data_IF_295952551434
#
_entry.id   IF_295952551434
#
_cell.length_a   1.000
_cell.length_b   1.000
_cell.length_c   1.000
_cell.angle_alpha   90.00
_cell.angle_beta   90.00
_cell.angle_gamma   90.00
#
_symmetry.space_group_name_H-M   'P 1'
#
loop_
_entity.id
_entity.type
_entity.pdbx_description
1 polymer ?
#
# COMPACT_ATOMS: atom_id res chain seq x y z
N UNK A 1 2.53 -0.94 -22.57
CA UNK A 1 3.31 -0.77 -21.55
C UNK A 1 1.97 0.19 -21.00
N UNK A 2 1.90 -1.03 -19.93
CA UNK A 2 1.55 -0.88 -18.44
C UNK A 2 2.21 -0.67 -17.35
N UNK A 3 2.07 0.05 -16.47
CA UNK A 3 2.99 0.93 -15.47
C UNK A 3 2.92 -0.44 -14.42
N UNK A 4 4.55 -0.04 -13.83
CA UNK A 4 4.80 -1.62 -12.39
C UNK A 4 5.26 -0.63 -11.87
N UNK A 5 4.85 -1.15 -10.29
CA UNK A 5 5.55 -0.38 -9.40
C UNK A 5 5.41 -1.44 -7.76
N UNK A 6 6.44 -0.50 -7.08
CA UNK A 6 6.69 -1.71 -5.32
C UNK A 6 7.24 -0.23 -4.68
N UNK A 7 6.37 -0.49 -3.49
CA UNK A 7 6.83 0.43 -2.62
C UNK A 7 6.58 -0.25 -0.94
N UNK A 8 6.91 0.20 0.10
CA UNK A 8 7.02 -0.35 1.60
C UNK A 8 6.26 1.16 2.01
N UNK A 9 4.90 0.86 2.81
CA UNK A 9 4.40 2.34 3.46
C UNK A 9 4.88 1.69 5.12
N UNK A 10 4.99 2.16 5.64
CA UNK A 10 5.41 2.19 7.32
C UNK A 10 4.74 3.22 8.26
N UNK A 11 3.75 3.64 8.97
CA UNK A 11 2.78 4.32 9.68
C UNK A 11 3.83 5.40 10.57
N UNK A 12 4.17 6.47 10.22
CA UNK A 12 5.51 7.19 11.25
C UNK A 12 5.12 8.49 11.52
N UNK A 13 3.80 8.71 12.13
CA UNK A 13 3.62 9.83 12.10
C UNK A 13 4.09 10.81 12.69
N UNK A 14 4.11 12.37 11.86
CA UNK A 14 5.71 13.11 11.64
C UNK A 14 6.70 12.89 11.88
N UNK A 15 6.87 11.69 10.94
CA UNK A 15 8.26 11.08 10.77
C UNK A 15 9.72 11.27 11.40
N UNK A 16 9.09 11.02 13.02
CA UNK A 16 9.80 10.96 14.22
C UNK A 16 10.76 9.78 14.64
N UNK A 17 10.28 8.30 13.63
CA UNK A 17 11.21 7.83 13.98
C UNK A 17 12.19 7.29 12.84
N UNK A 18 13.62 6.56 12.90
CA UNK A 18 14.74 6.30 11.75
C UNK A 18 14.40 5.05 11.72
N UNK A 19 14.68 4.45 10.59
CA UNK A 19 15.08 3.17 10.38
C UNK A 19 16.39 3.40 9.69
N UNK A 20 17.03 1.85 9.43
CA UNK A 20 18.18 1.41 9.15
C UNK A 20 17.48 0.50 7.69
N UNK A 21 17.87 0.69 6.78
CA UNK A 21 17.76 0.36 5.10
C UNK A 21 18.98 -0.33 4.41
N UNK A 22 19.05 -1.27 3.88
CA UNK A 22 19.74 -1.47 2.83
C UNK A 22 19.66 -0.19 1.80
N UNK A 23 21.61 -0.81 1.03
CA UNK A 23 22.20 0.70 0.85
C UNK A 23 20.79 1.36 -0.33
N UNK A 24 20.69 -0.02 -1.30
CA UNK A 24 19.49 0.16 -2.41
C UNK A 24 18.28 1.12 -2.41
N UNK A 25 17.80 1.56 -1.05
CA UNK A 25 16.58 1.76 -0.51
C UNK A 25 16.60 3.47 -0.48
N UNK A 26 15.74 4.54 -0.64
CA UNK A 26 15.14 5.14 0.37
C UNK A 26 13.99 5.34 1.05
N UNK A 27 13.60 6.41 1.64
CA UNK A 27 12.40 7.16 2.19
C UNK A 27 12.46 8.46 1.84
N UNK A 28 11.37 8.35 1.48
CA UNK A 28 10.27 9.36 1.13
C UNK A 28 8.68 9.69 2.26
N UNK A 29 8.71 11.08 2.43
CA UNK A 29 8.09 11.71 3.15
C UNK A 29 6.49 12.61 2.46
N UNK A 30 6.09 11.34 1.37
CA UNK A 30 4.74 11.81 0.62
C UNK A 30 3.48 12.60 1.38
N UNK A 31 3.24 11.77 2.49
CA UNK A 31 2.50 11.96 3.49
C UNK A 31 2.82 12.55 4.46
N UNK A 32 1.99 12.85 5.07
CA UNK A 32 2.22 13.63 7.01
C UNK A 32 2.98 12.05 7.76
N UNK A 33 1.74 11.06 8.22
CA UNK A 33 1.81 10.37 8.68
C UNK A 33 2.66 8.85 8.32
N UNK A 34 2.93 8.98 6.78
CA UNK A 34 3.63 7.59 6.28
C UNK A 34 4.87 8.12 5.96
N UNK A 35 5.84 6.92 5.76
CA UNK A 35 7.33 6.90 4.85
C UNK A 35 6.54 5.78 4.19
N UNK A 36 6.90 6.15 2.83
CA UNK A 36 6.91 5.48 1.47
C UNK A 36 8.50 5.09 1.64
N UNK A 37 8.99 3.66 1.60
CA UNK A 37 9.84 3.34 0.94
C UNK A 37 9.99 2.68 -0.75
N UNK A 38 10.99 3.02 -1.57
CA UNK A 38 11.49 2.77 -2.35
C UNK A 38 12.75 2.02 -2.40
N UNK A 39 12.67 1.00 -3.74
CA UNK A 39 14.24 0.88 -4.24
C UNK A 39 14.59 1.58 -5.21
N UNK A 40 15.85 1.92 -4.96
CA UNK A 40 16.71 3.14 -5.77
C UNK A 40 16.96 2.01 -7.20
N UNK A 41 16.86 0.61 -7.56
CA UNK A 41 17.26 0.35 -8.24
C UNK A 41 15.91 -0.40 -9.45
N UNK A 42 15.85 0.24 -10.48
CA UNK A 42 14.97 -0.11 -11.87
C UNK A 42 15.19 -1.52 -12.06
N UNK A 43 15.74 -2.48 -11.94
CA UNK A 43 16.34 -3.05 -12.39
C UNK A 43 16.23 -5.23 -11.52
N UNK A 44 15.74 -4.64 -10.70
CA UNK A 44 15.82 -5.97 -9.38
C UNK A 44 13.97 -6.65 -9.32
N UNK A 45 14.34 -8.01 -8.96
CA UNK A 45 12.95 -8.79 -9.06
C UNK A 45 11.88 -8.23 -8.43
N UNK A 46 10.44 -8.62 -8.27
CA UNK A 46 9.77 -8.48 -7.20
C UNK A 46 9.63 -8.77 -6.28
N UNK A 47 10.50 -10.17 -5.81
CA UNK A 47 11.14 -10.51 -4.73
C UNK A 47 11.28 -9.32 -3.42
N UNK A 48 12.60 -8.75 -3.80
CA UNK A 48 13.27 -7.67 -2.78
C UNK A 48 12.70 -6.98 -2.12
N UNK A 49 11.88 -6.14 -2.90
CA UNK A 49 10.87 -5.21 -1.80
C UNK A 49 10.00 -5.98 -0.64
N UNK A 50 9.29 -7.11 -0.65
CA UNK A 50 8.75 -7.96 -0.15
C UNK A 50 9.63 -8.33 0.92
N UNK A 51 10.82 -8.62 0.76
CA UNK A 51 12.28 -9.10 1.56
C UNK A 51 12.38 -7.92 2.63
N UNK A 52 12.66 -6.70 2.46
CA UNK A 52 13.08 -5.35 3.09
C UNK A 52 11.84 -5.26 4.29
N UNK A 53 10.91 -5.33 3.47
CA UNK A 53 9.71 -5.28 4.16
C UNK A 53 9.40 -6.36 5.40
N UNK A 54 9.85 -7.34 5.02
CA UNK A 54 9.80 -8.05 6.34
C UNK A 54 10.89 -7.79 7.00
N UNK A 55 11.88 -8.24 6.68
CA UNK A 55 13.10 -7.39 7.84
C UNK A 55 12.74 -5.99 8.56
N UNK A 56 12.22 -5.12 7.91
CA UNK A 56 11.89 -4.47 8.88
C UNK A 56 10.65 -4.59 9.39
N UNK A 57 9.54 -4.99 9.42
CA UNK A 57 8.44 -5.94 10.16
C UNK A 57 9.11 -6.56 11.26
N UNK A 58 10.46 -7.32 11.42
CA UNK A 58 11.07 -8.04 12.59
C UNK A 58 11.61 -6.55 13.39
N UNK A 59 12.16 -5.56 12.65
CA UNK A 59 12.53 -4.50 13.60
C UNK A 59 11.78 -3.90 14.13
N UNK A 60 10.49 -3.64 13.74
CA UNK A 60 9.81 -2.45 14.38
C UNK A 60 8.67 -3.47 14.90
N UNK A 61 7.92 -2.43 15.50
CA UNK A 61 6.86 -2.65 16.25
C UNK A 61 5.63 -2.59 16.01
N UNK A 62 5.65 -1.74 14.65
CA UNK A 62 4.68 -1.37 13.89
C UNK A 62 4.74 -2.16 12.26
N UNK A 63 3.17 -1.84 12.11
CA UNK A 63 3.03 -3.09 11.04
C UNK A 63 3.43 -2.44 9.44
N UNK A 64 4.41 -3.12 8.60
CA UNK A 64 4.53 -3.07 7.67
C UNK A 64 4.16 -3.53 6.35
N UNK A 65 3.85 -2.34 5.28
CA UNK A 65 2.50 -2.70 4.48
C UNK A 65 3.67 -2.53 3.24
N UNK A 66 4.15 -3.94 2.30
CA UNK A 66 4.09 -4.38 1.27
C UNK A 66 3.15 -4.10 -0.23
N UNK A 67 3.68 -3.13 -1.00
CA UNK A 67 2.70 -3.04 -2.16
C UNK A 67 3.12 -3.65 -3.43
N UNK A 68 2.29 -3.80 -4.12
CA UNK A 68 2.64 -4.96 -5.67
C UNK A 68 2.21 -4.51 -6.44
N UNK A 69 2.41 -3.70 -7.78
CA UNK A 69 1.62 -3.59 -8.66
C UNK A 69 2.15 -4.02 -9.82
N UNK A 70 1.67 -4.77 -10.84
CA UNK A 70 1.99 -5.24 -11.82
C UNK A 70 1.28 -4.93 -13.34
N UNK A 71 1.25 -3.78 -14.08
CA UNK A 71 0.94 -4.07 -15.79
C UNK A 71 -0.43 -4.02 -15.98
N UNK A 72 -1.44 -3.29 -14.85
CA UNK A 72 -2.89 -3.09 -14.85
C UNK A 72 -2.92 -4.81 -14.41
N UNK A 73 -2.39 -5.73 -14.36
CA UNK A 73 -3.33 -7.55 -14.34
C UNK A 73 -2.88 -7.59 -12.98
N UNK A 74 -2.17 -7.66 -12.05
CA UNK A 74 -2.28 -7.67 -10.84
C UNK A 74 -1.68 -6.35 -9.83
N UNK A 75 -2.62 -6.66 -8.71
CA UNK A 75 -2.59 -5.63 -7.39
C UNK A 75 -2.27 -6.39 -5.57
N UNK A 76 -1.32 -6.18 -5.18
CA UNK A 76 -1.19 -6.88 -3.69
C UNK A 76 -0.71 -5.77 -2.95
N UNK A 77 -1.43 -6.10 -1.74
CA UNK A 77 -1.16 -5.76 -0.57
C UNK A 77 -1.13 -6.30 0.68
N UNK A 78 0.07 -6.68 1.44
CA UNK A 78 0.53 -7.10 2.31
C UNK A 78 0.82 -6.43 3.43
N UNK A 79 0.21 -7.23 4.71
CA UNK A 79 0.71 -6.93 5.98
C UNK A 79 1.32 -7.60 7.19
N UNK A 80 2.82 -6.93 7.33
CA UNK A 80 3.92 -7.46 7.90
C UNK A 80 4.02 -7.21 9.26
N UNK A 81 3.90 -8.26 10.26
CA UNK A 81 4.33 -8.17 11.59
C UNK A 81 5.48 -8.88 11.98
N UNK A 82 6.41 -8.56 12.75
CA UNK A 82 7.45 -10.20 13.56
C UNK A 82 8.05 -10.89 12.22
N UNK A 83 8.39 -10.18 10.96
CA UNK A 83 8.76 -11.25 9.90
C UNK A 83 7.47 -11.54 9.23
N UNK A 84 6.37 -12.21 9.46
CA UNK A 84 5.42 -12.39 9.03
C UNK A 84 4.15 -11.68 8.29
N UNK A 85 2.96 -12.51 7.45
CA UNK A 85 2.00 -11.90 6.64
C UNK A 85 1.00 -12.15 7.51
N UNK A 86 0.24 -10.89 8.33
CA UNK A 86 -0.77 -11.10 9.17
C UNK A 86 -2.28 -11.04 8.10
N UNK A 87 -1.53 -10.45 7.35
CA UNK A 87 -3.51 -9.85 6.64
C UNK A 87 -2.33 -9.49 5.01
N UNK A 88 -3.34 -9.76 3.91
CA UNK A 88 -3.38 -9.80 2.27
C UNK A 88 -4.68 -9.40 1.91
N UNK A 89 -4.34 -8.31 0.44
CA UNK A 89 -5.31 -8.33 -0.13
C UNK A 89 -4.21 -8.35 -1.46
N UNK A 90 -4.96 -9.13 -2.77
CA UNK A 90 -4.80 -9.78 -4.09
C UNK A 90 -6.17 -9.45 -4.78
N UNK A 91 -5.48 -9.18 -5.86
CA UNK A 91 -6.44 -9.05 -7.19
C UNK A 91 -5.68 -9.33 -8.07
N UNK A 92 -5.87 -10.52 -9.02
CA UNK A 92 -5.36 -10.51 -10.30
C UNK A 92 -5.91 -11.69 -11.10
N UNK A 93 -5.84 -11.81 -12.26
CA UNK A 93 -6.58 -12.80 -13.59
C UNK A 93 -7.02 -14.09 -12.81
N UNK A 94 -6.50 -14.85 -11.58
CA UNK A 94 -7.38 -15.63 -11.06
C UNK A 94 -8.68 -15.27 -10.22
N UNK A 95 -8.70 -14.36 -9.75
CA UNK A 95 -9.69 -13.66 -9.02
C UNK A 95 -8.93 -12.59 -7.97
N UNK A 96 -10.10 -12.62 -6.77
CA UNK A 96 -9.32 -11.97 -5.50
C UNK A 96 -9.30 -12.66 -4.96
N UNK A 97 -8.14 -12.85 -4.02
CA UNK A 97 -8.35 -13.12 -2.41
C UNK A 97 -8.02 -12.53 -1.73
N UNK A 98 -8.12 -12.37 0.00
CA UNK A 98 -8.11 -12.08 1.10
C UNK A 98 -8.27 -12.38 2.01
N UNK A 99 -7.13 -12.26 2.95
CA UNK A 99 -6.85 -12.24 4.30
C UNK A 99 -6.98 -11.70 5.32
N UNK A 100 -7.93 -11.55 6.27
CA UNK A 100 -7.65 -10.75 7.74
C UNK A 100 -7.74 -9.28 7.10
N UNK A 101 -9.18 -8.82 6.94
CA UNK A 101 -9.46 -7.94 6.15
C UNK A 101 -9.70 -6.62 7.87
N UNK A 102 -9.98 -7.24 8.90
CA UNK A 102 -9.98 -6.40 10.17
C UNK A 102 -8.60 -5.80 10.35
N UNK A 103 -7.27 -6.55 9.80
CA UNK A 103 -5.84 -6.19 10.20
C UNK A 103 -5.21 -5.57 8.97
N UNK A 104 -6.04 -5.31 7.71
CA UNK A 104 -6.01 -4.12 6.77
C UNK A 104 -6.07 -3.33 7.36
N UNK A 105 -7.38 -3.03 7.95
CA UNK A 105 -8.18 -1.69 8.62
C UNK A 105 -7.47 -1.47 9.52
N UNK A 106 -6.98 -2.11 10.08
CA UNK A 106 -6.16 -1.30 11.24
C UNK A 106 -4.79 -0.89 10.77
N UNK A 107 -3.92 -1.97 10.17
CA UNK A 107 -2.74 -1.23 9.27
C UNK A 107 -3.04 -0.43 8.42
N UNK A 108 -3.80 0.15 7.52
CA UNK A 108 -4.11 0.82 7.16
C UNK A 108 -4.82 2.51 7.50
N UNK A 109 -4.78 2.24 9.08
CA UNK A 109 -5.16 3.10 9.92
C UNK A 109 -6.67 3.62 9.42
N UNK A 110 -7.66 3.33 9.00
CA UNK A 110 -8.58 3.52 7.99
C UNK A 110 -9.45 4.16 9.42
N UNK A 111 -10.31 5.34 9.28
CA UNK A 111 -11.34 6.06 10.30
C UNK A 111 -12.93 4.79 10.14
N UNK A 112 -13.37 4.69 11.49
CA UNK A 112 -14.09 3.86 11.43
C UNK A 112 -15.56 3.82 10.35
N UNK A 113 -15.72 5.24 9.97
CA UNK A 113 -16.66 5.35 9.36
C UNK A 113 -16.35 4.61 7.55
N UNK A 114 -14.70 4.23 7.16
CA UNK A 114 -14.63 4.33 6.12
C UNK A 114 -14.69 2.27 6.11
N UNK A 115 -14.59 1.92 7.28
CA UNK A 115 -14.39 0.23 7.26
C UNK A 115 -15.50 -0.24 6.61
N UNK A 116 -16.90 0.01 6.43
CA UNK A 116 -18.06 -0.49 5.26
C UNK A 116 -17.23 -0.37 4.03
N UNK A 117 -17.25 0.95 3.55
CA UNK A 117 -16.60 1.23 2.21
C UNK A 117 -15.22 0.67 1.94
N UNK A 118 -14.21 0.00 2.39
CA UNK A 118 -13.45 -0.38 2.36
C UNK A 118 -13.53 -1.98 2.04
N UNK A 119 -14.23 -2.65 3.13
CA UNK A 119 -14.77 -3.98 2.98
C UNK A 119 -15.47 -4.13 1.57
N UNK A 120 -16.42 -3.45 0.99
CA UNK A 120 -16.91 -3.31 -0.01
C UNK A 120 -15.82 -3.23 -1.21
N UNK A 121 -15.15 -2.33 -1.28
CA UNK A 121 -13.72 -2.13 -2.46
C UNK A 121 -12.96 -3.83 -2.17
N UNK A 122 -12.78 -4.36 -1.41
CA UNK A 122 -11.77 -5.49 -0.63
C UNK A 122 -12.91 -6.56 -1.78
N UNK A 123 -14.29 -6.62 -1.85
CA UNK A 123 -15.08 -7.88 -2.14
C UNK A 123 -15.15 -7.44 -3.79
N UNK A 124 -14.85 -6.16 -4.23
CA UNK A 124 -16.19 -5.93 -5.65
C UNK A 124 -14.86 -5.81 -6.49
N UNK A 125 -13.90 -5.02 -6.15
CA UNK A 125 -12.90 -4.74 -6.83
C UNK A 125 -12.20 -5.58 -7.56
N UNK A 126 -12.80 -5.97 -8.67
CA UNK A 126 -12.42 -7.11 -9.39
C UNK A 126 -11.26 -6.96 -10.35
N UNK A 127 -11.08 -5.77 -10.21
CA UNK A 127 -9.49 -4.96 -11.58
C UNK A 127 -8.67 -4.53 -10.63
N UNK A 128 -7.19 -4.52 -10.80
CA UNK A 128 -6.10 -4.03 -10.11
C UNK A 128 -5.81 -2.64 -9.82
N UNK A 129 -5.88 -1.68 -11.04
CA UNK A 129 -6.31 -0.56 -11.17
C UNK A 129 -7.25 0.02 -10.31
N UNK A 130 -8.51 -0.51 -10.34
CA UNK A 130 -9.40 -0.03 -9.32
C UNK A 130 -9.53 0.06 -7.99
N UNK A 131 -8.96 -1.57 -7.79
CA UNK A 131 -8.91 -1.53 -6.37
C UNK A 131 -7.48 -0.52 -5.83
N UNK A 132 -6.62 -0.75 -6.28
CA UNK A 132 -5.45 0.36 -6.14
C UNK A 132 -6.07 1.05 -5.51
N UNK A 133 -6.77 2.36 -6.71
CA UNK A 133 -6.90 3.11 -6.15
C UNK A 133 -8.01 3.58 -5.63
N UNK A 134 -8.72 2.84 -5.33
CA UNK A 134 -9.88 3.33 -4.45
C UNK A 134 -8.88 2.56 -3.06
N UNK A 135 -8.14 2.03 -3.18
CA UNK A 135 -7.78 1.61 -1.45
C UNK A 135 -6.73 2.73 -1.38
N UNK A 136 -5.84 2.88 -1.90
CA UNK A 136 -5.31 4.22 -1.85
C UNK A 136 -5.97 5.93 -1.64
N UNK A 137 -7.31 6.15 -2.20
CA UNK A 137 -7.81 6.83 -2.08
C UNK A 137 -8.72 7.09 -0.36
N UNK A 138 -9.05 6.24 -0.19
CA UNK A 138 -9.67 5.86 1.43
C UNK A 138 -8.91 5.69 2.28
N UNK A 139 -7.52 5.13 2.06
CA UNK A 139 -6.44 4.79 2.91
C UNK A 139 -5.70 6.28 3.51
N UNK A 140 -5.42 7.19 2.61
CA UNK A 140 -4.91 8.42 1.80
C UNK A 140 -3.55 8.03 2.19
N UNK A 141 -3.01 6.71 2.14
CA UNK A 141 -1.70 6.78 1.62
C UNK A 141 -1.23 6.97 0.26
N UNK A 142 0.03 6.57 0.15
CA UNK A 142 0.42 6.93 -1.37
C UNK A 142 0.92 5.53 -2.10
N UNK A 143 0.12 4.34 -2.08
CA UNK A 143 -0.38 3.06 -2.73
C UNK A 143 0.69 3.47 -4.13
N UNK A 144 0.06 4.43 -5.30
CA UNK A 144 0.43 4.14 -6.22
C UNK A 144 1.91 4.84 -7.19
N UNK A 145 2.51 5.12 -5.66
CA UNK A 145 3.87 5.38 -6.13
C UNK A 145 5.21 4.53 -6.30
N UNK A 146 5.48 5.21 -7.62
CA UNK A 146 6.29 4.49 -7.94
C UNK A 146 7.89 5.32 -8.54
N UNK A 147 8.45 6.21 -7.75
CA UNK A 147 9.67 6.38 -8.12
C UNK A 147 9.98 7.58 -6.43
N UNK A 148 11.01 7.32 -6.47
CA UNK A 148 11.53 8.24 -5.18
C UNK A 148 11.98 9.94 -5.77
N UNK A 149 11.58 10.10 -7.32
CA UNK A 149 11.46 11.58 -7.33
C UNK A 149 9.90 11.97 -7.22
N UNK A 150 9.25 11.02 -7.01
CA UNK A 150 7.57 11.67 -6.55
C UNK A 150 7.46 12.68 -5.56
N UNK A 151 7.18 13.67 -5.58
CA UNK A 151 7.32 14.93 -5.23
C UNK A 151 5.98 15.14 -4.36
N UNK A 152 5.79 15.41 -2.98
CA UNK A 152 4.84 15.35 -1.84
C UNK A 152 3.41 15.80 -2.49
N UNK A 153 3.38 17.41 -3.45
CA UNK A 153 2.50 17.45 -3.95
C UNK A 153 1.88 17.28 -5.34
N UNK A 154 2.25 15.73 -5.63
CA UNK A 154 1.67 15.06 -6.55
C UNK A 154 0.60 13.67 -5.92
N UNK A 155 0.47 13.63 -4.47
CA UNK A 155 -0.46 12.96 -3.77
C UNK A 155 -1.19 13.60 -3.40
N UNK A 156 -2.69 13.82 -4.36
CA UNK A 156 -3.72 14.53 -4.08
C UNK A 156 -4.84 13.21 -4.37
N UNK A 157 -5.16 12.50 -3.23
CA UNK A 157 -6.53 12.09 -3.08
C UNK A 157 -7.68 12.91 -3.36
N UNK A 158 -8.43 11.87 -4.06
CA UNK A 158 -9.27 12.28 -4.63
C UNK A 158 -10.67 12.65 -3.42
N UNK A 159 -11.71 13.70 -3.90
CA UNK A 159 -12.72 14.17 -2.54
C UNK A 159 -13.46 12.87 -2.18
N UNK A 160 -13.55 12.60 -0.88
CA UNK A 160 -14.21 11.60 -0.20
C UNK A 160 -15.85 11.49 -0.49
N UNK A 161 -16.31 12.33 -1.00
CA UNK A 161 -17.88 11.86 -1.50
C UNK A 161 -17.54 11.62 -2.77
N UNK A 162 -16.89 11.79 -3.72
CA UNK A 162 -16.78 11.11 -4.89
C UNK A 162 -16.79 9.92 -4.58
N UNK A 163 -15.36 9.45 -3.87
CA UNK A 163 -14.81 7.89 -4.10
C UNK A 163 -16.12 7.54 -3.38
N UNK A 164 -16.97 7.69 -2.45
CA UNK A 164 -17.91 7.11 -1.85
C UNK A 164 -18.99 6.83 -2.46
N UNK A 165 -19.17 7.45 -3.22
CA UNK A 165 -20.33 7.60 -4.23
C UNK A 165 -19.73 6.51 -5.03
N UNK A 166 -19.09 6.24 -5.46
CA UNK A 166 -18.01 5.38 -6.86
C UNK A 166 -18.34 3.90 -5.88
N UNK A 167 -17.78 4.14 -5.47
CA UNK A 167 -17.73 2.69 -3.98
C UNK A 167 -18.96 1.91 -4.24
N UNK A 168 -20.71 3.14 -3.87
CA UNK A 168 -21.90 2.57 -4.05
C UNK A 168 -22.33 2.07 -4.94
N UNK A 169 -21.44 1.91 -6.14
CA UNK A 169 -21.75 1.63 -7.33
C UNK A 169 -21.39 0.37 -7.77
N UNK A 170 -19.95 -0.07 -7.59
CA UNK A 170 -19.38 -1.49 -6.85
C UNK A 170 -20.64 -2.67 -7.01
#
# INVERSE_FOLDING_TARGET
MGTSFRNIQVYNPGHKNQYELEEDYCIEHLTPDWDTIFEDNLETEFEDVREEAVRLSERLDTPVISISYFDDMLFAIEVLEGGKSTAYHFVGDEGMDTKNVQELIKALHLEPELEIPFRNVIKKAGFAPDSMQLIEDLARIPIGAFSFKDEEDYYRFRDREEILDEISRL
#
